data_IF_924529360433
#
_entry.id   IF_924529360433
#
_cell.length_a   1.000
_cell.length_b   1.000
_cell.length_c   1.000
_cell.angle_alpha   90.00
_cell.angle_beta   90.00
_cell.angle_gamma   90.00
#
_symmetry.space_group_name_H-M   'P 1'
#
loop_
_entity.id
_entity.type
_entity.pdbx_description
1 polymer ?
#
# COMPACT_ATOMS: atom_id res chain seq x y z
N UNK A 1 4.70 -0.18 7.49
CA UNK A 1 5.75 -0.37 6.09
C UNK A 1 7.48 0.45 7.14
N UNK A 2 8.70 -0.23 6.77
CA UNK A 2 9.59 0.35 7.67
C UNK A 2 9.90 2.03 8.02
N UNK A 3 9.55 2.68 7.21
CA UNK A 3 9.42 3.98 7.50
C UNK A 3 8.90 4.72 8.27
N UNK A 4 7.24 4.05 8.57
CA UNK A 4 6.24 4.41 9.41
C UNK A 4 7.05 4.41 10.93
N UNK A 5 7.42 2.69 11.10
CA UNK A 5 7.75 2.21 12.00
C UNK A 5 8.86 3.09 12.71
N UNK A 6 9.95 3.33 12.06
CA UNK A 6 11.02 4.30 11.95
C UNK A 6 10.43 5.51 12.63
N UNK A 7 9.57 6.56 12.23
CA UNK A 7 8.76 7.81 13.06
C UNK A 7 8.30 7.91 14.11
N UNK A 8 7.91 6.45 14.54
CA UNK A 8 7.60 5.81 15.82
C UNK A 8 8.55 5.78 16.67
N UNK A 9 9.62 5.52 16.31
CA UNK A 9 10.57 5.52 17.58
C UNK A 9 10.61 6.61 19.00
N UNK A 10 10.68 6.15 19.78
CA UNK A 10 10.90 7.09 21.09
C UNK A 10 12.07 8.19 20.93
N UNK A 11 12.80 8.26 20.06
CA UNK A 11 14.39 9.39 19.93
C UNK A 11 13.92 10.29 18.53
N UNK A 12 12.81 9.46 17.77
CA UNK A 12 12.13 10.39 16.45
C UNK A 12 11.22 11.16 16.75
N UNK A 13 10.51 10.29 17.72
CA UNK A 13 9.43 11.28 18.03
C UNK A 13 9.27 12.51 18.35
N UNK A 14 8.66 13.69 18.07
CA UNK A 14 8.85 14.96 18.11
C UNK A 14 10.13 15.69 17.47
N UNK A 15 10.66 14.65 17.17
CA UNK A 15 11.86 15.71 16.17
C UNK A 15 11.27 15.93 14.96
N UNK A 16 11.71 16.41 14.01
CA UNK A 16 11.63 16.84 12.38
C UNK A 16 11.45 15.39 11.90
N UNK A 17 10.48 15.35 10.85
CA UNK A 17 10.10 14.19 10.60
C UNK A 17 11.04 13.75 9.11
N UNK A 18 11.61 12.45 9.00
CA UNK A 18 12.10 12.39 7.69
C UNK A 18 11.31 12.03 6.63
N UNK A 19 11.61 12.79 5.64
CA UNK A 19 10.71 11.93 4.22
C UNK A 19 11.35 10.54 3.88
N UNK A 20 10.66 10.05 2.92
CA UNK A 20 11.03 8.77 2.47
C UNK A 20 12.24 8.52 2.02
N UNK A 21 12.67 9.51 1.04
CA UNK A 21 14.18 9.88 0.37
C UNK A 21 15.14 9.76 1.31
N UNK A 22 14.48 10.98 2.88
CA UNK A 22 16.00 10.83 3.53
C UNK A 22 15.86 9.69 4.10
N UNK A 23 14.99 8.74 4.32
CA UNK A 23 15.03 7.59 5.31
C UNK A 23 16.08 6.35 4.83
N UNK A 24 16.00 6.62 3.37
CA UNK A 24 16.37 5.28 2.44
C UNK A 24 17.96 6.22 1.96
N UNK A 25 18.09 6.85 3.05
CA UNK A 25 19.57 7.48 2.60
C UNK A 25 20.38 7.29 4.40
N UNK A 26 19.84 6.78 5.65
CA UNK A 26 20.25 6.66 6.66
C UNK A 26 19.91 5.39 7.40
N UNK A 27 18.71 4.78 7.29
CA UNK A 27 18.51 3.63 7.95
C UNK A 27 19.27 2.78 7.94
N UNK A 28 20.15 2.68 7.64
CA UNK A 28 21.95 1.99 7.45
C UNK A 28 23.04 2.55 8.35
N UNK A 29 22.77 3.57 8.83
CA UNK A 29 23.42 4.64 10.17
C UNK A 29 22.71 4.67 11.26
N UNK A 30 23.70 3.96 11.95
CA UNK A 30 23.09 3.58 13.17
C UNK A 30 23.89 4.68 14.80
N UNK A 31 24.64 5.53 13.99
CA UNK A 31 25.65 6.53 14.66
C UNK A 31 25.77 8.13 14.34
N UNK A 32 26.05 8.77 15.16
CA UNK A 32 25.81 10.18 15.27
C UNK A 32 27.06 10.51 14.13
N UNK A 33 26.64 11.97 13.51
CA UNK A 33 25.59 12.90 13.45
C UNK A 33 24.16 12.35 12.56
N UNK A 34 24.21 10.98 11.84
CA UNK A 34 23.61 10.70 10.72
C UNK A 34 22.01 10.13 11.62
N UNK A 35 22.59 9.04 12.72
CA UNK A 35 21.50 8.47 13.98
C UNK A 35 21.27 9.71 15.30
N UNK A 36 20.39 9.78 15.35
CA UNK A 36 20.09 10.47 17.15
C UNK A 36 19.50 10.52 18.05
N UNK A 37 19.50 9.33 17.73
CA UNK A 37 18.49 7.95 18.82
C UNK A 37 19.92 7.67 19.46
N UNK A 38 19.70 7.86 20.83
CA UNK A 38 20.47 7.47 22.04
C UNK A 38 20.59 6.21 22.15
N UNK A 39 21.90 5.44 22.55
CA UNK A 39 21.92 4.40 23.37
C UNK A 39 20.63 4.08 24.19
N UNK A 40 20.14 4.76 25.50
CA UNK A 40 18.92 4.40 26.20
C UNK A 40 17.85 4.09 25.06
N UNK A 41 17.71 4.88 24.51
CA UNK A 41 16.50 4.55 23.30
C UNK A 41 16.39 3.22 22.44
N UNK A 42 17.42 3.09 21.73
CA UNK A 42 18.11 1.86 21.45
C UNK A 42 17.92 0.70 22.27
N UNK A 43 17.66 0.35 23.58
CA UNK A 43 17.74 -0.59 24.52
C UNK A 43 15.47 -0.63 25.04
N UNK A 44 14.80 0.31 24.09
CA UNK A 44 13.39 0.09 24.01
C UNK A 44 12.76 -1.19 22.99
N UNK A 45 11.63 -1.46 23.70
CA UNK A 45 11.76 -2.88 22.84
C UNK A 45 11.17 -2.54 21.61
N UNK A 46 10.78 -1.21 21.31
CA UNK A 46 9.95 -0.38 20.23
C UNK A 46 11.23 -0.81 19.27
N UNK A 47 12.24 -0.41 19.45
CA UNK A 47 13.56 0.03 18.49
C UNK A 47 14.08 -1.14 18.24
N UNK A 48 14.18 -2.32 19.20
CA UNK A 48 14.72 -3.13 19.28
C UNK A 48 13.48 -4.38 17.75
N UNK A 49 12.26 -4.07 18.37
CA UNK A 49 11.32 -4.84 16.91
C UNK A 49 11.51 -4.36 15.65
N UNK A 50 11.72 -2.85 15.38
CA UNK A 50 11.98 -2.34 14.58
C UNK A 50 13.04 -2.69 13.69
N UNK A 51 14.35 -2.93 14.28
CA UNK A 51 15.73 -3.43 14.18
C UNK A 51 15.93 -4.65 13.21
N UNK A 52 14.86 -5.50 14.08
CA UNK A 52 14.40 -7.05 14.06
C UNK A 52 13.66 -7.12 12.78
N UNK A 53 12.51 -6.49 12.47
CA UNK A 53 11.77 -6.23 11.16
C UNK A 53 12.15 -6.03 10.23
N UNK A 54 13.26 -5.14 10.23
CA UNK A 54 14.35 -4.23 9.21
C UNK A 54 15.13 -5.18 8.75
N UNK A 55 15.99 -5.88 9.53
CA UNK A 55 16.94 -7.10 9.30
C UNK A 55 16.25 -8.34 8.47
N UNK A 56 14.67 -8.26 8.87
CA UNK A 56 14.27 -9.99 8.38
C UNK A 56 13.44 -9.48 7.16
N UNK A 57 13.50 -8.64 6.92
CA UNK A 57 13.00 -7.98 5.25
C UNK A 57 13.88 -7.45 4.53
N UNK A 58 14.94 -7.21 4.57
CA UNK A 58 16.08 -7.14 3.86
C UNK A 58 16.87 -8.12 3.50
N UNK A 59 17.11 -8.96 4.82
CA UNK A 59 17.39 -10.74 4.61
C UNK A 59 16.43 -11.45 3.48
N UNK A 60 15.15 -11.27 4.22
CA UNK A 60 14.10 -12.09 2.77
C UNK A 60 14.19 -11.50 1.83
N UNK A 61 14.39 -10.23 1.03
CA UNK A 61 14.67 -9.92 -0.02
C UNK A 61 15.93 -9.80 -0.56
N UNK A 62 16.80 -10.09 0.03
CA UNK A 62 18.25 -10.58 -0.65
C UNK A 62 18.45 -11.78 -1.51
N UNK A 63 17.54 -12.54 -0.60
CA UNK A 63 17.39 -14.07 -0.72
C UNK A 63 16.09 -14.45 -2.01
N UNK A 64 15.42 -13.63 -2.23
CA UNK A 64 14.95 -13.55 -2.75
C UNK A 64 15.08 -12.96 -4.60
N UNK A 65 15.96 -12.11 -3.99
CA UNK A 65 16.56 -11.14 -5.67
C UNK A 65 17.70 -11.88 -5.76
N UNK A 66 18.64 -12.15 -5.09
CA UNK A 66 20.01 -13.45 -5.26
C UNK A 66 19.52 -14.99 -5.11
N UNK A 67 18.69 -15.47 -5.92
CA UNK A 67 18.55 -17.26 -5.13
C UNK A 67 19.39 -18.11 -5.66
N UNK A 68 20.57 -17.69 -6.49
CA UNK A 68 21.95 -18.23 -7.04
C UNK A 68 23.30 -18.33 -6.10
N UNK A 69 23.62 -17.32 -5.33
CA UNK A 69 24.76 -16.81 -4.66
C UNK A 69 24.35 -17.43 -3.28
N UNK A 70 25.68 -18.06 -2.53
CA UNK A 70 25.87 -18.64 -1.35
C UNK A 70 25.63 -17.88 -0.43
N UNK A 71 24.46 -16.97 0.01
CA UNK A 71 23.99 -16.65 1.20
C UNK A 71 24.24 -16.93 2.25
N UNK A 72 24.40 -18.11 2.99
CA UNK A 72 24.77 -18.67 4.05
C UNK A 72 26.04 -18.74 4.58
N UNK A 73 26.69 -18.76 3.32
CA UNK A 73 28.45 -17.89 3.57
C UNK A 73 28.34 -16.65 4.14
N UNK A 74 27.64 -15.75 3.00
CA UNK A 74 27.72 -14.15 2.94
C UNK A 74 27.22 -14.04 4.97
N UNK A 75 26.22 -14.38 4.95
CA UNK A 75 25.47 -14.34 6.59
C UNK A 75 26.28 -15.02 7.63
N UNK A 76 27.26 -15.72 7.17
CA UNK A 76 28.00 -16.52 8.04
C UNK A 76 29.44 -15.64 8.22
N UNK A 77 29.74 -14.48 6.99
CA UNK A 77 31.07 -14.00 7.18
C UNK A 77 30.63 -12.53 8.08
N UNK A 78 28.90 -12.20 7.76
CA UNK A 78 28.96 -11.14 8.71
C UNK A 78 28.29 -11.45 10.03
N UNK A 79 28.41 -12.47 10.48
CA UNK A 79 28.08 -12.78 12.03
C UNK A 79 29.88 -12.83 11.83
N UNK A 80 30.77 -13.49 11.71
CA UNK A 80 32.33 -13.65 12.38
C UNK A 80 32.80 -12.34 12.25
N UNK A 81 32.27 -11.50 11.26
CA UNK A 81 32.82 -10.00 11.37
C UNK A 81 32.21 -9.21 12.27
N UNK A 82 31.20 -9.79 12.80
CA UNK A 82 30.51 -9.03 13.90
C UNK A 82 30.88 -9.29 15.19
N UNK A 83 31.19 -10.74 15.32
CA UNK A 83 31.77 -11.70 16.54
C UNK A 83 33.19 -10.61 16.68
N UNK A 84 34.05 -10.87 15.88
CA UNK A 84 35.41 -10.16 15.74
C UNK A 84 35.25 -8.54 16.69
N UNK A 85 34.57 -8.09 15.95
CA UNK A 85 34.21 -6.96 15.88
C UNK A 85 34.10 -6.49 17.65
N UNK A 86 33.43 -7.21 18.17
CA UNK A 86 32.14 -7.37 19.47
C UNK A 86 33.28 -7.93 20.43
N UNK A 87 34.04 -8.62 20.19
CA UNK A 87 35.46 -8.79 21.04
C UNK A 87 36.35 -7.93 21.46
N UNK A 88 36.58 -7.33 19.92
CA UNK A 88 37.90 -6.11 20.54
C UNK A 88 36.90 -4.72 20.86
N UNK A 89 35.75 -5.01 21.11
CA UNK A 89 35.03 -4.07 21.80
C UNK A 89 34.87 -2.56 20.36
N UNK A 90 35.06 -2.65 19.17
CA UNK A 90 35.28 -1.52 18.30
C UNK A 90 34.09 -1.53 17.35
N UNK A 91 32.77 -2.20 17.60
CA UNK A 91 31.63 -1.86 17.07
C UNK A 91 31.07 -0.26 17.13
N UNK A 92 30.57 -0.14 16.44
CA UNK A 92 30.10 1.72 16.59
C UNK A 92 29.17 1.53 17.26
N UNK A 93 29.12 2.67 18.20
CA UNK A 93 27.89 3.08 18.75
C UNK A 93 27.75 2.16 19.90
N UNK A 94 28.41 1.26 20.19
CA UNK A 94 28.03 0.06 21.24
C UNK A 94 29.69 -0.32 22.05
N UNK A 95 30.73 0.68 21.31
CA UNK A 95 32.08 1.06 21.61
C UNK A 95 32.11 0.03 23.84
N UNK A 96 33.14 -0.54 24.18
CA UNK A 96 33.54 -1.14 25.32
C UNK A 96 33.55 0.35 25.87
N UNK A 97 32.48 1.07 27.07
CA UNK A 97 33.77 1.25 27.98
C UNK A 97 34.70 1.36 28.60
N UNK A 98 36.06 1.92 27.88
CA UNK A 98 37.44 1.79 28.73
C UNK A 98 36.93 2.34 30.02
N UNK A 99 37.22 1.86 30.92
CA UNK A 99 37.64 2.52 31.98
C UNK A 99 38.66 3.27 31.94
N UNK A 100 38.46 4.91 31.72
CA UNK A 100 39.44 5.78 31.31
C UNK A 100 40.56 5.79 31.85
N UNK A 101 41.66 5.30 30.85
CA UNK A 101 43.15 4.96 30.98
C UNK A 101 43.80 6.74 30.32
N UNK A 102 44.02 7.35 31.30
CA UNK A 102 44.45 8.96 31.15
C UNK A 102 45.93 7.94 30.38
N UNK A 103 45.60 8.40 28.76
CA UNK A 103 46.96 8.86 28.59
C UNK A 103 46.49 9.78 27.17
N UNK A 104 46.70 11.15 27.73
CA UNK A 104 47.58 12.36 26.84
C UNK A 104 47.99 11.84 25.14
N UNK A 105 47.72 12.22 24.38
CA UNK A 105 48.80 12.25 23.01
C UNK A 105 48.31 12.46 22.33
N UNK A 106 48.22 13.99 21.79
CA UNK A 106 47.71 14.82 20.87
C UNK A 106 48.09 14.50 19.22
N UNK A 107 46.99 14.37 18.52
CA UNK A 107 47.11 15.05 17.14
C UNK A 107 45.75 16.20 16.44
N UNK A 108 45.86 17.07 16.38
CA UNK A 108 44.63 17.93 15.49
C UNK A 108 44.83 17.40 14.07
N UNK A 109 44.00 17.82 13.50
CA UNK A 109 44.06 19.75 12.24
C UNK A 109 42.54 20.66 13.26
N UNK A 110 42.99 21.70 12.99
CA UNK A 110 42.49 22.74 13.39
C UNK A 110 41.42 23.50 12.10
N UNK A 111 40.01 23.36 12.42
CA UNK A 111 39.23 24.27 12.06
C UNK A 111 38.32 24.86 12.82
N UNK A 112 37.61 25.66 13.79
CA UNK A 112 36.46 26.41 14.14
C UNK A 112 35.67 25.49 14.99
N UNK A 113 36.22 24.83 16.50
CA UNK A 113 35.71 25.99 17.67
C UNK A 113 34.30 25.59 18.01
N UNK A 114 34.07 23.75 18.60
CA UNK A 114 33.09 23.79 19.96
C UNK A 114 33.95 22.52 20.15
N UNK A 115 33.77 23.01 21.56
CA UNK A 115 34.36 21.95 22.52
C UNK A 115 33.21 21.05 22.68
N UNK A 116 32.75 19.73 22.81
CA UNK A 116 31.43 18.99 23.62
C UNK A 116 31.73 18.07 24.71
N UNK A 117 31.00 18.48 25.28
CA UNK A 117 30.77 17.59 27.07
C UNK A 117 30.23 16.60 26.83
N UNK A 118 30.34 15.34 27.22
CA UNK A 118 29.32 14.20 26.59
C UNK A 118 28.79 14.23 28.09
N UNK A 119 28.95 14.69 29.02
CA UNK A 119 27.75 14.21 30.73
C UNK A 119 27.04 15.81 30.68
N UNK A 120 27.01 16.51 30.16
CA UNK A 120 26.23 17.50 29.90
C UNK A 120 25.19 17.90 28.56
N UNK A 121 25.78 17.23 27.82
CA UNK A 121 25.42 17.19 26.03
C UNK A 121 25.08 18.56 25.66
N UNK A 122 25.98 19.44 25.75
CA UNK A 122 26.55 20.88 25.62
C UNK A 122 27.34 21.11 24.21
N UNK A 123 27.93 22.02 23.63
CA UNK A 123 28.38 22.59 22.87
C UNK A 123 28.93 23.92 23.39
N UNK A 124 30.17 24.00 23.66
CA UNK A 124 30.79 24.94 24.19
C UNK A 124 31.70 25.71 22.91
N UNK A 125 31.38 27.23 22.64
CA UNK A 125 32.14 27.85 22.24
C UNK A 125 33.60 28.15 22.10
N UNK A 126 34.15 27.71 22.73
CA UNK A 126 35.54 28.10 23.19
C UNK A 126 35.56 27.16 24.40
N UNK A 127 37.56 26.73 24.65
CA UNK A 127 38.14 25.89 25.18
C UNK A 127 37.72 26.42 26.51
N UNK A 128 38.03 27.60 26.94
CA UNK A 128 38.09 28.44 28.25
C UNK A 128 36.35 27.89 28.77
N UNK A 129 35.79 28.20 28.37
CA UNK A 129 34.40 28.15 28.61
C UNK A 129 33.90 26.73 29.12
N UNK A 130 34.49 25.67 28.37
CA UNK A 130 34.14 24.34 28.23
C UNK A 130 34.80 23.75 29.99
N UNK A 131 36.20 24.20 29.95
CA UNK A 131 36.70 24.17 31.41
C UNK A 131 36.12 24.87 32.33
N UNK A 132 35.66 25.84 32.60
CA UNK A 132 34.90 26.49 33.54
C UNK A 132 33.52 25.81 33.62
N UNK A 133 32.98 25.21 32.33
CA UNK A 133 31.45 24.50 33.08
C UNK A 133 32.12 22.86 33.72
N UNK A 134 33.25 22.26 33.69
CA UNK A 134 33.70 21.41 34.20
C UNK A 134 33.38 21.16 35.75
N UNK A 135 33.77 22.29 36.42
CA UNK A 135 33.85 22.77 37.92
C UNK A 135 32.32 22.89 38.37
N UNK A 136 31.38 23.79 37.17
CA UNK A 136 30.22 23.46 37.77
C UNK A 136 29.13 22.72 38.37
N UNK A 137 28.33 22.66 39.33
CA UNK A 137 27.73 22.05 40.33
C UNK A 137 26.53 21.03 39.39
N UNK A 138 26.33 21.56 38.52
CA UNK A 138 25.78 20.97 37.20
C UNK A 138 26.33 19.78 36.42
N UNK A 139 27.58 19.83 35.92
CA UNK A 139 28.17 18.98 35.38
C UNK A 139 29.23 18.21 36.58
N UNK A 140 29.41 18.01 38.02
CA UNK A 140 29.43 17.56 38.65
C UNK A 140 28.65 16.38 39.20
N UNK A 141 27.00 17.10 39.19
CA UNK A 141 25.95 16.15 39.05
C UNK A 141 25.84 15.09 38.24
N UNK A 142 26.23 15.73 36.94
CA UNK A 142 25.48 14.62 35.90
C UNK A 142 26.50 13.71 35.69
N UNK A 143 28.09 14.14 35.94
CA UNK A 143 29.01 13.29 36.08
C UNK A 143 29.03 12.04 37.19
N UNK A 144 28.86 12.63 38.38
CA UNK A 144 28.60 11.75 39.62
C UNK A 144 27.39 10.61 39.03
N UNK A 145 26.07 10.70 38.54
CA UNK A 145 25.43 10.13 37.99
C UNK A 145 25.67 9.55 37.06
N UNK A 146 27.09 9.43 35.72
CA UNK A 146 27.51 9.05 35.07
C UNK A 146 28.35 7.83 35.12
N UNK A 147 29.06 7.73 36.43
CA UNK A 147 29.82 7.60 37.32
C UNK A 147 29.41 6.51 38.48
N UNK A 148 28.13 6.04 38.94
CA UNK A 148 27.32 5.29 39.59
C UNK A 148 27.38 5.27 40.80
N UNK A 149 27.79 6.34 41.37
CA UNK A 149 28.09 6.13 42.79
C UNK A 149 27.05 7.14 43.06
N UNK A 150 25.87 6.33 44.14
CA UNK A 150 24.59 6.36 44.82
C UNK A 150 24.70 7.31 46.46
N UNK A 151 24.43 8.21 46.75
CA UNK A 151 24.41 8.85 47.80
C UNK A 151 22.86 8.66 48.54
N UNK A 152 23.02 7.28 49.43
CA UNK A 152 21.35 7.03 49.74
C UNK A 152 20.90 8.87 50.88
N UNK A 153 19.81 9.20 50.36
CA UNK A 153 18.39 8.76 51.41
C UNK A 153 16.97 9.12 50.91
N UNK A 154 16.42 8.25 51.41
CA UNK A 154 15.00 7.80 51.94
C UNK A 154 14.03 8.57 50.07
N UNK A 155 13.11 8.05 49.71
CA UNK A 155 11.76 7.75 50.30
C UNK A 155 10.74 6.81 49.05
N UNK A 156 9.87 6.07 50.13
CA UNK A 156 9.33 4.84 49.15
C UNK A 156 8.43 5.39 48.38
N UNK A 157 8.70 4.78 46.99
CA UNK A 157 7.11 4.74 46.23
C UNK A 157 7.24 3.25 45.39
N UNK A 158 5.93 2.62 45.48
CA UNK A 158 5.86 1.86 45.22
C UNK A 158 5.39 1.51 43.70
N UNK A 159 6.32 1.28 42.92
CA UNK A 159 6.00 0.37 41.75
C UNK A 159 6.76 -0.16 41.15
N UNK A 160 6.36 -1.87 40.85
CA UNK A 160 6.79 -2.92 40.28
C UNK A 160 8.01 -2.62 39.24
N UNK A 161 9.33 -2.57 39.71
CA UNK A 161 10.40 -2.72 38.23
C UNK A 161 10.96 -3.66 38.47
N UNK A 162 10.74 -4.91 37.42
CA UNK A 162 11.09 -5.89 36.74
C UNK A 162 13.04 -5.18 36.58
N UNK A 163 13.51 -4.40 37.37
CA UNK A 163 15.29 -4.21 36.72
C UNK A 163 16.45 -4.88 38.04
N UNK A 164 16.07 -6.16 37.95
CA UNK A 164 17.10 -6.87 38.26
C UNK A 164 17.97 -8.12 37.41
N UNK A 165 18.73 -7.55 36.71
CA UNK A 165 19.80 -8.15 35.71
C UNK A 165 21.10 -7.33 35.62
N UNK A 166 22.02 -7.74 36.35
CA UNK A 166 23.25 -7.16 36.48
C UNK A 166 23.72 -7.01 35.18
N UNK A 167 25.58 -6.35 35.22
CA UNK A 167 25.81 -5.55 34.02
C UNK A 167 26.18 -6.52 32.80
N UNK A 168 26.09 -8.41 32.99
CA UNK A 168 26.13 -9.10 31.64
C UNK A 168 25.07 -9.10 31.40
N UNK A 169 23.77 -8.76 32.02
CA UNK A 169 22.30 -8.90 31.04
C UNK A 169 22.17 -7.88 30.07
N UNK A 170 22.61 -6.89 31.05
CA UNK A 170 22.08 -5.57 29.72
C UNK A 170 23.60 -5.34 28.96
N UNK A 171 24.41 -6.43 29.02
CA UNK A 171 25.69 -6.77 27.50
C UNK A 171 25.03 -7.25 26.89
N UNK A 172 24.14 -8.35 26.84
CA UNK A 172 23.82 -9.71 26.68
C UNK A 172 22.63 -9.23 25.26
N UNK A 173 21.65 -7.69 26.05
CA UNK A 173 20.87 -6.76 25.24
C UNK A 173 21.49 -6.09 24.15
N UNK A 174 22.48 -5.49 24.69
CA UNK A 174 23.14 -4.78 23.57
C UNK A 174 23.82 -5.59 22.79
N UNK A 175 24.42 -6.37 23.01
CA UNK A 175 24.91 -7.12 21.79
C UNK A 175 23.92 -7.72 20.97
N UNK A 176 22.42 -7.82 21.36
CA UNK A 176 21.58 -8.46 20.33
C UNK A 176 20.92 -7.38 19.49
N UNK A 177 21.39 -5.95 19.92
CA UNK A 177 20.56 -4.66 19.08
C UNK A 177 21.73 -4.48 18.45
N UNK A 178 22.56 -4.67 19.09
CA UNK A 178 24.14 -4.20 17.99
C UNK A 178 24.21 -5.36 16.75
N UNK A 179 24.63 -6.43 17.13
CA UNK A 179 23.78 -7.67 15.90
C UNK A 179 23.17 -7.06 14.88
N UNK A 180 21.80 -6.79 15.12
CA UNK A 180 21.29 -6.11 14.34
C UNK A 180 20.94 -5.22 13.33
N UNK A 181 22.01 -4.47 14.24
CA UNK A 181 21.95 -3.13 13.49
C UNK A 181 23.03 -3.61 12.30
N UNK A 182 24.32 -4.09 12.93
CA UNK A 182 25.52 -4.94 12.26
C UNK A 182 24.82 -5.20 10.66
N UNK A 183 23.89 -6.48 11.17
CA UNK A 183 23.53 -7.30 10.08
C UNK A 183 23.03 -5.92 8.73
N UNK A 184 21.73 -5.42 9.02
CA UNK A 184 21.09 -4.58 8.19
C UNK A 184 22.19 -3.82 7.35
N UNK A 185 23.35 -3.10 8.36
CA UNK A 185 24.60 -1.89 7.81
C UNK A 185 25.18 -2.98 6.90
N UNK A 186 25.46 -4.91 6.89
CA UNK A 186 26.14 -5.05 5.76
C UNK A 186 25.28 -5.77 4.86
N UNK A 187 24.12 -6.33 5.25
CA UNK A 187 22.84 -6.40 4.03
C UNK A 187 22.65 -4.68 2.94
N UNK A 188 22.20 -4.23 3.63
CA UNK A 188 22.66 -2.55 2.73
C UNK A 188 23.55 -2.40 2.20
N UNK A 189 25.20 -2.39 2.26
CA UNK A 189 26.09 -2.50 2.02
C UNK A 189 26.14 -3.69 0.50
N UNK A 190 25.51 -5.11 0.57
CA UNK A 190 25.33 -6.16 -0.07
C UNK A 190 24.32 -5.37 -1.55
N UNK A 191 23.43 -4.81 -0.91
CA UNK A 191 22.22 -4.50 -1.72
C UNK A 191 22.47 -2.79 -2.05
N UNK A 192 23.59 -2.28 -2.57
CA UNK A 192 23.80 -0.62 -2.49
C UNK A 192 23.11 -0.43 -4.00
N UNK A 193 22.85 -1.28 -5.04
CA UNK A 193 22.80 -1.23 -6.29
C UNK A 193 21.00 -1.04 -6.04
N UNK A 194 20.51 -2.00 -5.74
CA UNK A 194 19.02 -2.30 -5.12
C UNK A 194 18.12 -0.91 -4.30
N UNK A 195 19.53 -0.62 -3.76
CA UNK A 195 18.90 0.21 -2.75
C UNK A 195 18.60 1.90 -3.72
N UNK A 196 20.00 2.24 -4.73
CA UNK A 196 20.01 3.59 -5.40
C UNK A 196 18.79 3.35 -6.39
N UNK A 197 18.66 2.07 -6.84
CA UNK A 197 17.47 2.02 -7.73
C UNK A 197 16.47 2.24 -7.16
N UNK A 198 15.87 2.39 -6.15
CA UNK A 198 14.88 2.13 -5.42
C UNK A 198 14.93 3.71 -4.86
N UNK A 199 15.76 4.41 -4.57
CA UNK A 199 15.85 6.08 -3.86
C UNK A 199 15.35 6.66 -6.07
N UNK A 200 16.26 6.44 -6.61
CA UNK A 200 16.19 7.02 -8.28
C UNK A 200 14.56 6.53 -8.69
N UNK A 201 14.11 5.45 -8.34
CA UNK A 201 12.38 5.29 -8.30
C UNK A 201 11.36 6.14 -7.67
N UNK A 202 11.81 6.15 -6.26
CA UNK A 202 10.92 6.85 -5.64
C UNK A 202 10.73 8.46 -5.83
N UNK A 203 12.31 9.14 -6.13
CA UNK A 203 12.49 10.55 -6.46
C UNK A 203 11.87 10.70 -8.27
N UNK A 204 11.74 9.90 -9.08
CA UNK A 204 11.32 9.78 -10.34
C UNK A 204 9.54 10.06 -10.22
N UNK A 205 9.13 9.27 -8.75
CA UNK A 205 7.49 8.90 -8.53
C UNK A 205 7.47 10.13 -7.66
N UNK A 206 8.14 11.02 -7.01
CA UNK A 206 7.71 12.31 -6.92
C UNK A 206 7.72 13.26 -7.16
N UNK A 207 8.01 13.45 -8.83
CA UNK A 207 8.38 14.33 -10.13
C UNK A 207 7.47 13.84 -10.75
N UNK A 208 6.56 13.17 -10.48
CA UNK A 208 5.66 12.28 -12.03
C UNK A 208 4.10 13.36 -11.31
N UNK A 209 3.34 13.63 -12.42
CA UNK A 209 2.21 14.15 -12.45
C UNK A 209 0.95 12.82 -11.94
N UNK A 210 -0.11 13.04 -11.63
CA UNK A 210 -1.01 11.89 -11.04
C UNK A 210 -1.25 11.18 -12.36
N UNK A 211 -1.74 11.77 -13.64
CA UNK A 211 -1.99 10.53 -14.69
C UNK A 211 -0.49 10.10 -15.35
N UNK A 212 0.61 10.20 -15.32
CA UNK A 212 1.71 9.46 -15.11
C UNK A 212 1.86 8.13 -14.52
N UNK A 213 1.94 8.82 -12.68
CA UNK A 213 1.61 7.80 -11.95
C UNK A 213 0.61 6.77 -11.73
N UNK A 214 -0.57 7.17 -12.67
CA UNK A 214 -1.46 5.57 -12.93
C UNK A 214 -1.50 4.61 -13.89
N UNK A 215 -0.44 6.03 -14.73
CA UNK A 215 -0.15 4.83 -16.05
C UNK A 215 0.62 3.78 -15.88
N UNK A 216 1.87 4.11 -14.91
CA UNK A 216 2.61 3.10 -14.43
C UNK A 216 2.23 2.48 -13.73
N UNK A 217 1.15 2.84 -12.97
CA UNK A 217 0.89 1.90 -11.78
C UNK A 217 0.20 0.59 -12.71
N UNK A 218 -0.38 1.32 -13.62
CA UNK A 218 -1.26 -0.01 -14.77
C UNK A 218 -0.44 -0.52 -15.53
N UNK A 219 0.65 0.20 -16.01
CA UNK A 219 2.05 -1.00 -16.47
C UNK A 219 2.45 -2.29 -15.59
N UNK A 220 2.75 -1.67 -14.43
CA UNK A 220 3.45 -2.17 -13.55
C UNK A 220 2.54 -3.53 -13.31
N UNK A 221 1.06 -3.31 -12.89
CA UNK A 221 0.27 -4.28 -13.13
C UNK A 221 -0.34 -5.35 -14.43
N UNK A 222 0.00 -4.91 -15.44
CA UNK A 222 0.42 -5.79 -16.93
C UNK A 222 1.36 -6.73 -16.46
N UNK A 223 2.56 -5.87 -16.22
CA UNK A 223 3.91 -6.92 -16.19
C UNK A 223 3.86 -7.98 -15.14
N UNK A 224 3.46 -7.86 -13.81
CA UNK A 224 2.82 -8.80 -13.08
C UNK A 224 2.16 -10.09 -13.36
N UNK A 225 1.03 -9.37 -14.28
CA UNK A 225 -0.10 -10.14 -14.80
C UNK A 225 0.73 -10.87 -16.46
N UNK A 226 1.86 -10.37 -16.79
CA UNK A 226 2.39 -11.20 -17.97
C UNK A 226 3.35 -12.17 -17.69
N UNK A 227 3.95 -12.12 -16.14
CA UNK A 227 5.77 -12.61 -15.55
C UNK A 227 4.68 -13.73 -14.83
N UNK A 228 3.34 -14.11 -13.77
CA UNK A 228 2.62 -14.84 -14.05
C UNK A 228 2.18 -15.73 -14.82
N UNK A 229 1.58 -15.61 -16.21
CA UNK A 229 1.26 -15.81 -17.21
C UNK A 229 2.73 -17.37 -18.09
N UNK A 230 3.66 -16.10 -17.98
CA UNK A 230 5.36 -16.65 -18.40
C UNK A 230 5.61 -17.91 -17.97
N UNK A 231 5.73 -18.01 -16.78
CA UNK A 231 6.18 -19.01 -15.74
C UNK A 231 5.51 -20.80 -16.29
N UNK A 232 4.80 -20.30 -16.88
CA UNK A 232 3.82 -21.85 -16.80
C UNK A 232 4.03 -22.71 -18.10
N UNK A 233 5.01 -21.98 -19.04
CA UNK A 233 5.17 -22.69 -20.25
C UNK A 233 6.61 -22.38 -20.90
N UNK A 234 7.55 -23.49 -20.39
CA UNK A 234 8.71 -23.73 -20.58
C UNK A 234 8.33 -24.32 -21.96
N UNK A 235 8.51 -24.03 -22.95
CA UNK A 235 9.06 -24.44 -24.81
C UNK A 235 8.89 -23.58 -25.72
N UNK A 236 9.70 -23.70 -26.31
CA UNK A 236 10.40 -23.06 -27.58
C UNK A 236 9.46 -23.34 -28.61
N UNK A 237 8.59 -22.37 -29.34
CA UNK A 237 8.70 -22.13 -30.82
C UNK A 237 7.83 -21.09 -31.09
N UNK A 238 7.93 -19.89 -32.17
CA UNK A 238 7.58 -19.45 -32.80
C UNK A 238 6.17 -19.01 -33.05
N UNK A 239 5.58 -17.68 -32.66
CA UNK A 239 4.64 -17.50 -33.37
C UNK A 239 3.53 -18.36 -33.68
N UNK A 240 2.59 -18.07 -32.74
CA UNK A 240 0.84 -17.79 -33.24
C UNK A 240 0.12 -17.39 -31.81
N UNK A 241 -0.86 -16.37 -31.95
CA UNK A 241 -1.01 -15.62 -30.70
C UNK A 241 -2.61 -16.60 -30.15
N UNK A 242 -2.51 -17.51 -29.71
CA UNK A 242 -3.44 -18.25 -28.46
C UNK A 242 -3.41 -19.23 -28.26
N UNK A 243 -3.23 -19.25 -26.09
CA UNK A 243 -3.27 -20.06 -25.70
C UNK A 243 -3.68 -20.10 -24.35
N UNK A 244 -5.23 -20.53 -24.22
CA UNK A 244 -5.17 -20.00 -22.43
C UNK A 244 -4.49 -21.19 -21.59
N UNK A 245 -4.12 -20.54 -20.58
CA UNK A 245 -3.31 -21.87 -19.65
C UNK A 245 -4.47 -22.71 -19.06
N UNK A 246 -4.64 -23.76 -19.42
CA UNK A 246 -5.36 -24.55 -18.48
C UNK A 246 -5.44 -24.63 -17.62
N UNK A 247 -5.38 -23.88 -16.19
CA UNK A 247 -5.85 -24.15 -15.02
C UNK A 247 -6.76 -25.37 -14.83
N UNK A 248 -5.94 -26.38 -13.84
CA UNK A 248 -6.35 -27.80 -13.31
C UNK A 248 -7.81 -27.47 -12.59
N UNK A 249 -8.64 -27.70 -13.60
CA UNK A 249 -9.99 -27.81 -13.00
C UNK A 249 -10.82 -29.12 -13.31
N UNK A 250 -10.55 -30.27 -12.48
CA UNK A 250 -11.32 -31.17 -12.99
C UNK A 250 -12.60 -31.36 -12.82
N UNK A 251 -13.35 -30.53 -12.43
CA UNK A 251 -14.94 -30.28 -12.42
C UNK A 251 -15.37 -28.95 -13.25
N UNK A 252 -14.66 -28.72 -13.75
CA UNK A 252 -14.79 -27.71 -15.28
C UNK A 252 -15.87 -26.43 -14.54
N UNK A 253 -15.44 -26.18 -13.12
CA UNK A 253 -16.30 -25.14 -12.27
C UNK A 253 -15.74 -23.61 -12.95
N UNK A 254 -16.89 -22.23 -13.10
CA UNK A 254 -16.61 -21.04 -13.69
C UNK A 254 -15.07 -20.76 -12.95
N UNK A 255 -14.28 -20.01 -13.27
CA UNK A 255 -12.93 -19.53 -12.45
C UNK A 255 -13.65 -17.78 -11.85
N UNK A 256 -12.93 -17.77 -10.89
CA UNK A 256 -13.53 -17.20 -9.96
C UNK A 256 -12.70 -15.26 -10.74
N UNK A 257 -12.80 -14.31 -10.00
CA UNK A 257 -12.34 -13.21 -10.68
C UNK A 257 -10.73 -13.32 -9.98
N UNK A 258 -10.43 -14.11 -9.10
CA UNK A 258 -9.17 -14.26 -8.91
C UNK A 258 -8.52 -15.64 -9.61
N UNK A 259 -8.61 -15.93 -10.78
CA UNK A 259 -8.05 -17.29 -11.68
C UNK A 259 -8.66 -18.30 -11.00
N UNK A 260 -8.71 -18.79 -9.85
CA UNK A 260 -8.70 -19.93 -9.06
C UNK A 260 -10.46 -20.81 -9.42
N UNK A 261 -10.44 -21.76 -9.48
CA UNK A 261 -11.74 -22.30 -9.49
C UNK A 261 -12.81 -22.76 -8.40
N UNK A 262 -13.82 -21.97 -8.49
CA UNK A 262 -15.23 -21.59 -7.19
C UNK A 262 -15.19 -22.56 -6.57
N UNK A 263 -14.99 -23.00 -4.96
CA UNK A 263 -14.94 -24.19 -4.35
C UNK A 263 -16.75 -24.64 -4.95
N UNK A 264 -16.87 -26.05 -4.92
CA UNK A 264 -17.31 -26.60 -5.44
C UNK A 264 -19.12 -26.33 -4.87
N UNK A 265 -19.03 -26.02 -2.93
CA UNK A 265 -19.92 -25.81 -2.26
C UNK A 265 -20.18 -24.63 -2.68
N UNK A 266 -19.20 -23.29 -2.61
CA UNK A 266 -19.86 -22.35 -3.24
C UNK A 266 -20.81 -21.91 -4.08
N UNK A 267 -20.72 -22.89 -5.52
CA UNK A 267 -21.11 -22.98 -6.82
C UNK A 267 -22.40 -23.29 -6.60
N UNK A 268 -22.58 -24.79 -5.75
CA UNK A 268 -23.65 -25.17 -5.45
C UNK A 268 -24.77 -24.27 -4.28
N UNK A 269 -24.43 -23.63 -3.45
CA UNK A 269 -24.86 -22.51 -2.94
C UNK A 269 -25.35 -21.38 -3.17
N UNK A 270 -24.66 -20.97 -4.37
CA UNK A 270 -24.75 -19.34 -5.05
C UNK A 270 -25.66 -20.29 -6.38
N UNK A 271 -25.96 -21.59 -6.43
CA UNK A 271 -26.76 -22.04 -7.76
C UNK A 271 -26.19 -21.66 -9.58
N UNK A 272 -24.92 -21.14 -9.43
CA UNK A 272 -24.32 -20.91 -10.64
C UNK A 272 -23.94 -22.05 -11.38
N UNK A 273 -24.66 -23.55 -11.09
CA UNK A 273 -25.25 -24.92 -12.26
C UNK A 273 -26.47 -24.54 -13.11
N UNK A 274 -27.21 -23.87 -12.23
CA UNK A 274 -28.50 -23.93 -13.01
C UNK A 274 -28.09 -22.92 -13.92
N UNK A 275 -28.42 -23.50 -15.54
CA UNK A 275 -28.31 -22.40 -16.50
C UNK A 275 -29.52 -21.84 -17.12
N UNK A 276 -29.81 -20.66 -17.29
CA UNK A 276 -30.51 -19.72 -17.45
C UNK A 276 -30.17 -18.97 -18.89
N UNK A 277 -31.22 -19.92 -20.29
CA UNK A 277 -31.24 -19.41 -21.32
C UNK A 277 -31.73 -18.03 -21.32
N UNK A 278 -31.36 -17.03 -22.58
CA UNK A 278 -32.29 -15.64 -22.83
C UNK A 278 -32.11 -15.61 -24.03
N UNK A 279 -33.18 -15.53 -24.71
CA UNK A 279 -33.40 -15.32 -26.13
C UNK A 279 -33.14 -14.05 -26.72
N UNK A 280 -34.01 -13.23 -26.14
CA UNK A 280 -33.34 -11.89 -26.45
C UNK A 280 -32.25 -12.05 -26.26
N UNK A 281 -30.96 -12.09 -25.53
CA UNK A 281 -29.52 -11.72 -25.68
C UNK A 281 -28.85 -12.95 -26.78
N UNK A 282 -29.67 -13.28 -28.05
CA UNK A 282 -28.79 -14.11 -28.63
C UNK A 282 -28.60 -15.54 -28.52
N UNK A 283 -29.52 -16.15 -27.57
CA UNK A 283 -29.75 -17.29 -26.99
C UNK A 283 -28.37 -17.67 -25.48
N UNK A 284 -28.28 -16.50 -25.30
CA UNK A 284 -26.96 -16.44 -24.13
C UNK A 284 -27.14 -17.10 -22.67
N UNK A 285 -26.46 -17.74 -22.02
CA UNK A 285 -26.57 -19.03 -21.42
C UNK A 285 -26.06 -17.76 -19.83
N UNK A 286 -27.02 -17.06 -18.80
CA UNK A 286 -26.29 -17.49 -17.90
C UNK A 286 -26.77 -17.98 -16.68
N UNK A 287 -25.64 -18.13 -16.16
CA UNK A 287 -24.67 -19.17 -15.14
C UNK A 287 -25.71 -19.10 -13.33
N UNK A 288 -26.60 -19.42 -12.75
CA UNK A 288 -27.07 -19.43 -11.63
C UNK A 288 -28.20 -17.31 -11.79
N UNK A 289 -28.80 -18.18 -11.07
CA UNK A 289 -29.94 -17.04 -10.54
C UNK A 289 -29.41 -15.85 -10.32
N UNK A 290 -28.70 -15.21 -10.14
CA UNK A 290 -28.25 -13.75 -9.25
C UNK A 290 -27.81 -13.32 -11.08
N UNK A 291 -27.08 -14.11 -11.43
CA UNK A 291 -26.49 -13.35 -12.52
C UNK A 291 -27.50 -13.52 -13.80
N UNK A 292 -28.58 -13.94 -13.51
CA UNK A 292 -29.78 -13.72 -14.19
C UNK A 292 -30.88 -12.69 -14.43
N UNK A 293 -30.78 -12.34 -12.74
CA UNK A 293 -31.59 -11.20 -12.74
C UNK A 293 -30.75 -9.93 -13.02
N UNK A 294 -29.54 -9.82 -12.69
CA UNK A 294 -28.58 -8.67 -12.96
C UNK A 294 -28.95 -8.06 -14.57
N UNK A 295 -29.20 -9.11 -15.35
CA UNK A 295 -28.78 -9.12 -16.58
C UNK A 295 -29.91 -8.28 -17.38
N UNK A 296 -30.90 -8.01 -17.34
CA UNK A 296 -32.77 -7.21 -17.32
C UNK A 296 -31.74 -6.00 -17.55
N UNK A 297 -30.87 -5.55 -16.15
CA UNK A 297 -29.95 -4.36 -16.06
C UNK A 297 -29.34 -3.52 -17.36
N UNK A 298 -28.54 -4.77 -17.93
CA UNK A 298 -27.49 -5.09 -18.44
C UNK A 298 -27.44 -4.43 -20.09
N UNK A 299 -26.56 -3.65 -20.46
CA UNK A 299 -26.97 -3.11 -22.06
C UNK A 299 -26.64 -4.07 -22.94
N UNK A 300 -26.60 -5.12 -22.81
CA UNK A 300 -27.11 -6.56 -23.79
C UNK A 300 -28.16 -6.62 -24.35
N UNK A 301 -29.09 -6.97 -22.99
CA UNK A 301 -30.43 -7.01 -22.91
C UNK A 301 -31.41 -5.98 -23.50
N UNK A 302 -30.89 -4.72 -22.76
CA UNK A 302 -31.63 -3.61 -23.49
C UNK A 302 -31.12 -3.25 -24.94
N UNK A 303 -30.20 -3.89 -25.40
CA UNK A 303 -29.90 -3.56 -26.44
C UNK A 303 -30.46 -4.53 -27.49
N UNK A 304 -30.58 -5.89 -27.38
CA UNK A 304 -31.50 -6.56 -27.65
C UNK A 304 -33.24 -6.06 -27.60
N UNK A 305 -33.85 -5.53 -26.69
CA UNK A 305 -34.89 -5.01 -26.37
C UNK A 305 -34.99 -3.49 -27.38
N UNK A 306 -34.32 -2.64 -27.95
CA UNK A 306 -34.24 -1.43 -28.32
C UNK A 306 -33.81 -2.36 -29.65
N UNK A 307 -33.50 -3.06 -30.12
CA UNK A 307 -33.31 -3.97 -31.54
C UNK A 307 -34.64 -4.74 -31.83
N UNK A 308 -35.74 -4.77 -31.39
CA UNK A 308 -37.17 -5.00 -31.06
C UNK A 308 -37.99 -4.19 -31.39
N UNK A 309 -37.58 -2.63 -31.13
CA UNK A 309 -38.17 -1.58 -30.91
C UNK A 309 -39.18 -1.08 -30.14
N UNK A 310 -38.60 -2.00 -28.83
CA UNK A 310 -39.29 -1.58 -27.67
C UNK A 310 -38.35 -0.51 -26.81
N UNK A 311 -38.96 0.77 -26.56
CA UNK A 311 -38.62 1.95 -26.21
C UNK A 311 -38.51 1.43 -24.80
N UNK A 312 -39.32 1.57 -23.74
CA UNK A 312 -39.75 0.90 -22.57
C UNK A 312 -38.65 -0.15 -21.45
N UNK A 313 -37.67 -0.67 -21.32
CA UNK A 313 -36.78 -1.45 -21.37
C UNK A 313 -37.46 -2.27 -19.89
N UNK A 314 -37.58 -1.37 -19.23
CA UNK A 314 -37.59 -0.95 -17.53
C UNK A 314 -39.20 -2.03 -17.43
N UNK A 315 -39.70 -2.40 -17.92
CA UNK A 315 -41.04 -2.76 -18.24
C UNK A 315 -40.80 -4.50 -18.16
N UNK A 316 -40.09 -5.09 -18.87
CA UNK A 316 -39.55 -6.24 -19.94
C UNK A 316 -38.67 -6.83 -18.63
N UNK A 317 -38.48 -6.60 -17.28
CA UNK A 317 -37.64 -7.54 -16.53
C UNK A 317 -38.37 -8.79 -16.72
N UNK A 318 -37.39 -9.93 -16.24
CA UNK A 318 -37.81 -11.31 -16.24
C UNK A 318 -38.54 -11.74 -17.78
N UNK A 319 -38.32 -11.14 -18.84
CA UNK A 319 -39.18 -11.65 -20.09
C UNK A 319 -37.62 -12.00 -20.79
N UNK A 320 -37.54 -13.21 -21.48
CA UNK A 320 -36.99 -13.95 -22.14
C UNK A 320 -36.87 -14.06 -23.60
N UNK A 321 -38.22 -14.49 -23.95
CA UNK A 321 -38.38 -14.81 -24.96
C UNK A 321 -38.33 -13.36 -26.14
N UNK A 322 -38.56 -13.85 -27.49
CA UNK A 322 -38.51 -12.49 -28.06
C UNK A 322 -39.96 -12.30 -28.64
N UNK A 323 -40.92 -13.56 -28.83
CA UNK A 323 -42.63 -13.62 -29.18
C UNK A 323 -43.00 -12.94 -27.70
N UNK A 324 -42.59 -13.36 -26.58
CA UNK A 324 -43.02 -12.81 -25.25
C UNK A 324 -43.31 -11.24 -25.35
N UNK A 325 -42.21 -10.65 -25.82
CA UNK A 325 -41.94 -9.50 -25.75
C UNK A 325 -42.42 -8.27 -26.44
N UNK A 326 -42.33 -9.00 -28.12
CA UNK A 326 -43.33 -7.97 -29.16
C UNK A 326 -44.48 -8.57 -28.64
N UNK A 327 -45.73 -9.46 -28.37
CA UNK A 327 -46.74 -9.65 -27.89
C UNK A 327 -47.37 -8.82 -26.55
N UNK A 328 -46.44 -8.94 -25.56
CA UNK A 328 -46.14 -7.61 -24.37
C UNK A 328 -46.36 -5.82 -24.94
N UNK A 329 -45.76 -5.69 -25.65
CA UNK A 329 -44.94 -4.72 -26.35
C UNK A 329 -46.33 -3.71 -27.21
N UNK A 330 -46.59 -4.87 -28.23
CA UNK A 330 -48.02 -4.80 -28.62
C UNK A 330 -49.40 -4.20 -28.02
N UNK A 331 -49.36 -5.34 -26.76
CA UNK A 331 -50.33 -5.25 -25.64
C UNK A 331 -50.37 -3.52 -25.37
N UNK A 332 -48.95 -3.45 -24.60
CA UNK A 332 -48.58 -1.95 -24.03
C UNK A 332 -49.31 -0.75 -24.98
N UNK A 333 -48.74 -0.89 -26.19
CA UNK A 333 -48.97 0.29 -27.57
C UNK A 333 -50.39 0.50 -27.35
N UNK A 334 -51.01 -0.74 -27.58
CA UNK A 334 -52.37 -0.76 -28.05
C UNK A 334 -53.49 -0.37 -26.39
N UNK A 335 -53.35 -0.60 -25.64
CA UNK A 335 -53.69 0.07 -24.23
C UNK A 335 -53.09 1.08 -24.18
N UNK A 336 -52.51 1.86 -24.30
CA UNK A 336 -51.70 3.55 -24.27
C UNK A 336 -52.54 3.93 -25.57
N UNK A 337 -52.72 3.24 -26.60
CA UNK A 337 -53.43 4.11 -27.54
C UNK A 337 -54.74 4.12 -27.47
N UNK A 338 -55.59 3.53 -26.40
CA UNK A 338 -56.78 3.22 -25.91
C UNK A 338 -57.20 4.14 -25.15
N UNK A 339 -55.85 4.67 -23.67
CA UNK A 339 -55.95 5.23 -22.62
C UNK A 339 -55.77 6.67 -23.66
N UNK A 340 -54.84 6.96 -24.49
CA UNK A 340 -54.87 8.21 -25.18
C UNK A 340 -56.51 8.64 -25.99
N UNK A 341 -56.46 7.58 -26.64
CA UNK A 341 -58.27 8.04 -27.42
C UNK A 341 -59.26 8.22 -25.93
N UNK A 342 -59.32 7.24 -24.90
CA UNK A 342 -60.24 7.74 -24.11
C UNK A 342 -60.27 9.04 -23.37
N UNK A 343 -59.19 9.47 -23.13
CA UNK A 343 -58.85 11.10 -22.74
C UNK A 343 -58.89 11.77 -23.93
N UNK A 344 -58.92 11.55 -24.89
CA UNK A 344 -60.00 12.60 -25.74
C UNK A 344 -58.38 12.90 -27.22
N UNK A 345 -57.95 11.63 -27.31
CA UNK A 345 -57.11 12.10 -28.69
C UNK A 345 -55.55 13.24 -28.04
N UNK A 346 -54.32 13.23 -29.24
CA UNK A 346 -53.65 14.13 -28.82
C UNK A 346 -54.31 15.65 -29.11
N UNK A 347 -54.85 16.44 -27.66
CA UNK A 347 -55.20 17.13 -27.62
C UNK A 347 -56.12 18.30 -28.90
N UNK A 348 -56.98 17.37 -29.06
CA UNK A 348 -58.19 18.39 -29.84
C UNK A 348 -58.46 19.89 -29.14
N UNK A 349 -57.82 20.67 -29.15
CA UNK A 349 -58.11 21.89 -28.83
C UNK A 349 -58.76 22.76 -29.81
N UNK A 350 -60.46 22.62 -29.58
CA UNK A 350 -61.32 23.14 -30.44
C UNK A 350 -61.23 24.57 -30.50
N UNK A 351 -60.67 24.84 -31.64
CA UNK A 351 -60.76 26.65 -31.88
C UNK A 351 -61.77 26.89 -33.16
N UNK A 352 -62.61 27.53 -32.48
CA UNK A 352 -63.45 28.73 -33.38
C UNK A 352 -63.06 29.82 -34.71
N UNK A 353 -63.84 29.18 -35.40
CA UNK A 353 -63.60 30.47 -36.45
C UNK A 353 -64.48 31.96 -36.32
N UNK A 354 -64.12 32.95 -37.52
CA UNK A 354 -65.28 34.02 -37.43
C UNK A 354 -66.74 33.64 -37.56
N UNK A 355 -66.95 32.54 -38.84
CA UNK A 355 -68.21 32.07 -38.48
C UNK A 355 -68.75 31.29 -37.59
N UNK A 356 -68.13 31.17 -36.26
CA UNK A 356 -68.50 30.07 -35.57
C UNK A 356 -68.56 28.38 -35.38
N UNK A 357 -67.64 28.19 -36.97
CA UNK A 357 -67.49 26.74 -36.93
C UNK A 357 -65.99 26.57 -36.07
N UNK A 358 -66.80 25.09 -35.48
CA UNK A 358 -65.76 24.82 -34.75
C UNK A 358 -64.72 23.82 -35.31
N UNK A 359 -63.77 23.65 -35.25
CA UNK A 359 -62.44 22.40 -35.73
C UNK A 359 -61.36 22.55 -34.84
N UNK A 360 -61.17 21.33 -35.32
CA UNK A 360 -59.40 20.81 -34.15
C UNK A 360 -58.51 22.28 -35.03
N UNK A 361 -57.28 22.16 -34.16
CA UNK A 361 -56.36 23.47 -33.97
C UNK A 361 -55.69 23.12 -34.76
N UNK A 362 -55.38 21.77 -35.47
CA UNK A 362 -54.01 21.57 -36.71
C UNK A 362 -54.93 22.45 -38.24
N UNK A 363 -56.43 21.71 -37.91
CA UNK A 363 -57.16 22.44 -39.40
C UNK A 363 -57.08 23.78 -39.31
N UNK A 364 -57.57 24.48 -37.87
CA UNK A 364 -57.46 26.02 -38.06
C UNK A 364 -56.58 26.62 -38.19
N UNK A 365 -54.79 26.12 -37.82
CA UNK A 365 -53.59 27.05 -37.92
C UNK A 365 -53.35 26.59 -39.53
N UNK A 366 -54.08 25.35 -40.32
CA UNK A 366 -53.53 25.63 -41.53
C UNK A 366 -54.63 25.93 -42.31
N UNK A 367 -55.81 26.43 -42.19
CA UNK A 367 -56.37 27.09 -43.20
C UNK A 367 -56.48 28.57 -42.78
N UNK A 368 -55.97 29.08 -41.61
CA UNK A 368 -55.19 30.64 -41.37
C UNK A 368 -54.29 30.38 -41.98
N UNK A 369 -52.77 29.91 -42.13
CA UNK A 369 -51.67 30.10 -42.83
C UNK A 369 -52.38 29.75 -44.79
N UNK A 370 -53.08 28.94 -45.33
CA UNK A 370 -53.66 29.49 -46.26
C UNK A 370 -54.44 30.69 -46.72
N UNK A 371 -54.93 31.49 -45.61
CA UNK A 371 -55.63 32.19 -46.03
C UNK A 371 -57.37 31.86 -46.14
N UNK A 372 -57.94 31.05 -45.77
CA UNK A 372 -58.93 30.61 -45.66
C UNK A 372 -59.77 30.33 -44.47
N UNK A 373 -59.32 30.92 -43.59
CA UNK A 373 -60.07 31.18 -42.57
C UNK A 373 -60.89 33.24 -41.97
#
# INVERSE_FOLDING_TARGET
MPHEEYLNLPGVKGGKKLTYLQYLVVFDKFTPPQCNITRQEKMTEQYFSYVGSLAQYLESFIRRVKPLEDLEKLFRAFDEEFEQSWEMGMVPGWEAKQAAQSNGGAAKPEEMGGVWCADCEREFKNDNVYKAHLTGKKHIKNAQVANGTPNGDTAMSHGITTSAGGPALARLKERAVAEREHRIQKLASAMSTEREDTRVNVERKAGMTDRERQQELAALFAEDSMFTNATATGDADAADADDDEKVYNPLKLPLAWDGKPIPFWLYKLHGLGVEFPCEICGNYVYMGRRAFDKHFSEQRHIYGLKCLGITQTGLFSQITGIEEAQRLWDKIQRDKKLIEERKGGAGVEEMEDTQGHVMPRKVYEDLRKAGLL
#
